data_IF_648842549201
#
_entry.id   IF_648842549201
#
_cell.length_a   1.000
_cell.length_b   1.000
_cell.length_c   1.000
_cell.angle_alpha   90.00
_cell.angle_beta   90.00
_cell.angle_gamma   90.00
#
_symmetry.space_group_name_H-M   'P 1'
#
loop_
_entity.id
_entity.type
_entity.pdbx_description
1 polymer ?
#
# COMPACT_ATOMS: atom_id res chain seq x y z
N UNK A 1 13.54 -8.68 1.74
CA UNK A 1 12.58 -7.67 3.24
C UNK A 1 10.64 -8.53 2.79
N UNK A 2 10.27 -8.76 3.52
CA UNK A 2 8.92 -8.66 3.04
C UNK A 2 8.77 -7.80 2.44
N UNK A 3 7.44 -7.47 1.31
CA UNK A 3 7.26 -6.18 1.32
C UNK A 3 6.22 -5.73 1.47
N UNK A 4 5.99 -4.32 1.63
CA UNK A 4 4.60 -3.73 2.46
C UNK A 4 3.83 -3.21 1.70
N UNK A 5 1.78 -3.73 1.57
CA UNK A 5 1.78 -3.19 0.83
C UNK A 5 0.64 -2.12 2.05
N UNK A 6 1.10 -1.19 1.13
CA UNK A 6 0.15 -0.04 1.70
C UNK A 6 -1.37 0.19 0.96
N UNK A 7 -2.18 0.34 1.97
CA UNK A 7 -3.74 0.17 1.88
C UNK A 7 -4.62 1.39 2.23
N UNK A 8 -5.60 2.09 1.74
CA UNK A 8 -6.63 2.47 2.08
C UNK A 8 -7.75 2.17 2.48
N UNK A 9 -9.11 2.20 1.49
CA UNK A 9 -10.03 1.07 2.08
C UNK A 9 -10.09 -0.17 1.30
N UNK A 10 -10.02 -1.10 2.39
CA UNK A 10 -10.37 -2.69 2.35
C UNK A 10 -10.93 -3.20 0.80
N UNK A 11 -11.10 -2.38 -0.61
CA UNK A 11 -11.54 -2.44 -1.99
C UNK A 11 -11.28 -2.10 -3.11
N UNK A 12 -11.62 -2.55 -4.41
CA UNK A 12 -11.06 -1.87 -5.81
C UNK A 12 -9.52 -2.08 -5.59
N UNK A 13 -8.58 -1.07 -6.20
CA UNK A 13 -7.18 -1.37 -6.67
C UNK A 13 -6.72 -2.14 -5.12
N UNK A 14 -6.90 -1.61 -3.77
CA UNK A 14 -6.78 -1.95 -2.58
C UNK A 14 -6.44 -3.31 -2.82
N UNK A 15 -7.54 -3.85 -3.26
CA UNK A 15 -8.17 -4.84 -2.17
C UNK A 15 -7.28 -5.96 -3.39
N UNK A 16 -7.32 -5.27 -5.15
CA UNK A 16 -6.97 -5.82 -5.80
C UNK A 16 -5.23 -6.86 -5.61
N UNK A 17 -4.30 -5.46 -5.12
CA UNK A 17 -3.42 -5.76 -4.94
C UNK A 17 -3.03 -6.88 -3.82
N UNK A 18 -3.76 -6.71 -2.77
CA UNK A 18 -3.84 -8.24 -1.75
C UNK A 18 -4.08 -9.30 -2.51
N UNK A 19 -5.36 -9.51 -3.31
CA UNK A 19 -5.65 -10.61 -3.83
C UNK A 19 -4.74 -11.14 -4.80
N UNK A 20 -3.82 -10.14 -5.86
CA UNK A 20 -2.25 -10.63 -6.37
C UNK A 20 -1.81 -11.48 -5.73
N UNK A 21 -0.82 -10.85 -4.44
CA UNK A 21 -0.08 -11.60 -3.85
C UNK A 21 -0.60 -12.63 -3.30
N UNK A 22 -1.64 -13.16 -2.01
CA UNK A 22 -2.49 -13.90 -2.03
C UNK A 22 -2.29 -15.20 -3.39
N UNK A 23 -2.92 -14.55 -4.27
CA UNK A 23 -2.80 -15.63 -5.78
C UNK A 23 -1.51 -16.08 -5.64
N UNK A 24 -0.80 -15.50 -5.66
CA UNK A 24 0.95 -15.99 -6.00
C UNK A 24 1.64 -16.64 -4.93
N UNK A 25 1.19 -16.56 -3.66
CA UNK A 25 1.60 -17.16 -2.62
C UNK A 25 2.95 -16.63 -1.76
N UNK A 26 2.49 -14.99 -2.49
CA UNK A 26 4.21 -14.00 -2.02
C UNK A 26 3.71 -13.71 -0.85
N UNK A 27 4.75 -13.86 0.40
CA UNK A 27 4.76 -13.17 1.46
C UNK A 27 4.47 -11.97 1.57
N UNK A 28 3.76 -10.77 2.33
CA UNK A 28 3.48 -9.71 2.37
C UNK A 28 3.24 -8.84 4.04
N UNK A 29 3.48 -7.45 4.40
CA UNK A 29 3.00 -6.75 5.52
C UNK A 29 2.08 -5.88 4.83
N UNK A 30 0.53 -5.95 5.94
CA UNK A 30 -0.29 -5.04 5.17
C UNK A 30 -0.13 -4.31 6.43
N UNK A 31 -0.48 -2.83 5.63
CA UNK A 31 -0.31 -1.93 6.95
C UNK A 31 -1.33 -0.85 5.66
N UNK A 32 -2.51 -0.43 7.03
CA UNK A 32 -3.60 0.70 6.76
C UNK A 32 -3.39 2.00 6.54
N UNK A 33 -3.56 2.65 6.14
CA UNK A 33 -3.22 4.40 5.91
C UNK A 33 -4.42 4.87 5.54
N UNK A 34 -4.71 5.85 6.70
CA UNK A 34 -5.88 6.52 6.91
C UNK A 34 -5.93 7.68 5.82
N UNK A 35 -7.29 7.33 4.88
CA UNK A 35 -7.61 8.36 3.32
C UNK A 35 -7.63 9.84 3.79
N UNK A 36 -8.06 10.08 4.86
CA UNK A 36 -8.28 11.50 5.13
C UNK A 36 -7.39 12.49 5.71
N UNK A 37 -6.35 11.76 7.20
CA UNK A 37 -5.60 12.81 7.34
C UNK A 37 -3.91 11.89 6.99
N UNK A 38 -4.01 10.80 6.94
CA UNK A 38 -2.07 10.38 6.32
C UNK A 38 -2.15 10.18 5.37
N UNK A 39 -2.77 10.63 4.11
CA UNK A 39 -2.67 10.58 2.72
C UNK A 39 -2.26 12.09 2.26
N UNK A 40 -2.73 12.80 2.93
CA UNK A 40 -2.65 14.19 2.19
C UNK A 40 -1.44 15.48 3.40
N UNK A 41 -0.20 14.11 3.60
CA UNK A 41 0.61 15.22 4.25
C UNK A 41 2.43 14.54 3.59
N UNK A 42 3.22 15.40 3.54
CA UNK A 42 4.29 15.65 3.47
C UNK A 42 5.30 14.03 3.68
N UNK A 43 4.86 13.34 4.60
CA UNK A 43 5.36 12.14 5.03
C UNK A 43 4.37 10.93 3.58
N UNK A 44 3.68 11.24 3.63
CA UNK A 44 3.27 9.87 2.97
C UNK A 44 3.74 10.42 0.88
N UNK A 45 3.41 11.77 0.78
CA UNK A 45 3.83 12.15 -0.74
C UNK A 45 5.03 11.73 -0.71
N UNK A 46 6.33 11.92 -0.02
CA UNK A 46 7.70 11.13 -0.03
C UNK A 46 7.37 9.40 -0.01
N UNK A 47 6.81 8.83 0.28
CA UNK A 47 6.01 7.36 -0.36
C UNK A 47 5.50 7.67 -1.75
N UNK A 48 4.68 8.15 -1.89
CA UNK A 48 4.02 8.36 -3.48
C UNK A 48 3.28 9.56 -3.49
N UNK A 49 3.99 10.24 -4.24
CA UNK A 49 3.80 11.69 -4.64
C UNK A 49 2.09 11.87 -5.17
N UNK A 50 1.68 10.76 -6.07
CA UNK A 50 0.65 10.93 -6.31
C UNK A 50 -0.63 10.76 -5.20
N UNK A 51 -0.10 11.17 -3.66
CA UNK A 51 -0.81 10.63 -2.22
C UNK A 51 -2.34 9.88 -3.13
N UNK A 52 -1.78 8.73 -3.53
CA UNK A 52 -3.32 7.29 -3.66
C UNK A 52 -2.33 6.13 -3.00
N UNK A 53 -3.44 4.86 -2.94
CA UNK A 53 -3.58 3.90 -2.33
C UNK A 53 -3.66 3.07 -3.72
N UNK A 54 -3.61 1.81 -3.89
CA UNK A 54 -2.30 1.33 -2.82
C UNK A 54 -1.02 1.38 -3.31
N UNK A 55 0.05 1.37 -2.31
CA UNK A 55 1.45 1.53 -2.56
C UNK A 55 1.76 0.12 -2.06
N UNK A 56 2.66 -0.74 -3.00
CA UNK A 56 3.71 -1.48 -2.91
C UNK A 56 5.40 -0.86 -2.21
N UNK A 57 5.55 -1.44 -1.48
CA UNK A 57 7.30 -0.94 -0.96
C UNK A 57 8.06 -1.95 -0.73
N UNK A 58 9.13 -2.38 -1.39
CA UNK A 58 9.89 -3.20 -1.63
C UNK A 58 11.32 -3.18 -0.96
N UNK A 59 12.19 -3.94 -1.01
CA UNK A 59 13.75 -3.68 -0.35
C UNK A 59 14.30 -2.92 -1.17
N UNK A 60 13.94 -2.04 -2.47
CA UNK A 60 14.69 -1.40 -2.95
C UNK A 60 14.44 0.75 -2.61
N UNK A 61 13.24 0.82 -1.56
CA UNK A 61 12.41 1.04 -1.75
C UNK A 61 11.32 1.33 -2.50
#
# INVERSE_FOLDING_TARGET
>A
MEPILLYGIPAGSSMGLVAAFERVGQPYRLCRVDMLAELKNDAYASINGRQETPVLITDQG
#
